data_IF_221985113917
#
_entry.id   IF_221985113917
#
_cell.length_a   1.000
_cell.length_b   1.000
_cell.length_c   1.000
_cell.angle_alpha   90.00
_cell.angle_beta   90.00
_cell.angle_gamma   90.00
#
_symmetry.space_group_name_H-M   'P 1'
#
loop_
_entity.id
_entity.type
_entity.pdbx_description
1 polymer ?
#
# COMPACT_ATOMS: atom_id res chain seq x y z
N UNK A 1 3.83 -12.41 48.96
CA UNK A 1 4.87 -14.01 48.23
C UNK A 1 3.96 -14.28 46.54
N UNK A 2 4.90 -13.94 45.59
CA UNK A 2 4.27 -13.98 44.31
C UNK A 2 5.69 -14.07 43.41
N UNK A 3 6.08 -14.75 43.12
CA UNK A 3 7.62 -15.14 42.17
C UNK A 3 7.58 -14.45 41.13
N UNK A 4 8.55 -13.20 40.89
CA UNK A 4 9.48 -12.79 39.58
C UNK A 4 10.24 -13.60 39.26
N UNK A 5 9.89 -13.42 38.01
CA UNK A 5 10.85 -14.72 37.07
C UNK A 5 12.55 -14.02 36.89
N UNK A 6 13.58 -15.12 37.23
CA UNK A 6 15.00 -14.36 37.03
C UNK A 6 15.32 -14.20 35.53
N UNK A 7 15.78 -13.16 35.36
CA UNK A 7 16.68 -13.27 34.19
C UNK A 7 16.22 -12.25 32.75
N UNK A 8 16.84 -11.49 33.08
CA UNK A 8 17.53 -10.51 31.78
C UNK A 8 18.32 -9.24 32.26
N UNK A 9 19.51 -9.78 31.78
CA UNK A 9 20.60 -9.14 32.12
C UNK A 9 21.07 -8.27 31.06
N UNK A 10 21.79 -6.85 31.98
CA UNK A 10 22.08 -5.69 30.80
C UNK A 10 23.33 -4.97 32.05
N UNK A 11 24.56 -5.32 31.13
CA UNK A 11 25.91 -4.36 31.60
C UNK A 11 26.33 -4.03 33.04
N UNK A 12 27.27 -5.12 32.90
CA UNK A 12 28.56 -4.70 33.92
C UNK A 12 29.65 -3.87 33.32
N UNK A 13 29.89 -3.01 33.95
CA UNK A 13 30.87 -1.64 33.28
C UNK A 13 31.51 -1.29 34.17
N UNK A 14 32.39 -2.19 34.87
CA UNK A 14 33.46 -1.77 36.36
C UNK A 14 34.58 -2.10 36.14
N UNK A 15 35.92 -1.03 35.94
CA UNK A 15 37.37 -1.41 36.53
C UNK A 15 37.82 -1.17 34.78
N UNK A 16 38.42 -0.28 34.52
CA UNK A 16 40.44 -0.52 35.16
C UNK A 16 41.11 1.19 34.80
N UNK A 17 41.53 1.29 35.66
CA UNK A 17 42.08 2.97 35.90
C UNK A 17 43.36 2.88 34.77
N UNK A 18 43.56 4.19 34.36
CA UNK A 18 44.48 4.78 33.46
C UNK A 18 45.02 6.38 32.99
N UNK A 19 45.70 6.69 33.63
CA UNK A 19 45.63 8.56 33.33
C UNK A 19 45.98 8.85 32.04
N UNK A 20 45.38 10.64 32.03
CA UNK A 20 45.80 11.42 31.38
C UNK A 20 45.00 12.04 29.92
N UNK A 21 44.64 13.29 30.67
CA UNK A 21 44.54 14.38 29.76
C UNK A 21 43.41 14.78 28.27
N UNK A 22 42.59 14.34 28.16
CA UNK A 22 41.70 14.84 26.90
C UNK A 22 40.49 15.47 27.22
N UNK A 23 40.51 16.70 27.65
CA UNK A 23 38.73 17.30 27.85
C UNK A 23 38.02 16.82 26.17
N UNK A 24 37.15 15.66 26.48
CA UNK A 24 35.76 15.03 25.71
C UNK A 24 34.91 15.71 25.85
N UNK A 25 34.90 16.70 24.70
CA UNK A 25 34.07 17.91 24.54
C UNK A 25 33.01 16.90 24.30
N UNK A 26 32.10 16.90 25.27
CA UNK A 26 30.89 16.17 25.24
C UNK A 26 30.33 16.64 23.71
N UNK A 27 29.58 15.38 22.97
CA UNK A 27 29.14 15.29 21.87
C UNK A 27 27.99 16.40 21.86
N UNK A 28 28.28 17.91 21.26
CA UNK A 28 26.81 18.49 21.28
C UNK A 28 26.25 17.86 20.20
N UNK A 29 25.29 17.44 20.88
CA UNK A 29 24.27 16.83 20.56
C UNK A 29 23.26 17.51 19.65
N UNK A 30 23.40 18.18 18.25
CA UNK A 30 22.22 18.72 17.80
C UNK A 30 21.23 18.70 17.35
N UNK A 31 20.34 19.58 17.56
CA UNK A 31 19.23 19.69 16.86
C UNK A 31 17.87 18.98 17.95
N UNK A 32 16.94 20.07 18.20
CA UNK A 32 15.97 19.34 19.03
C UNK A 32 14.54 20.65 18.96
N UNK A 33 15.14 22.01 18.30
CA UNK A 33 14.08 22.27 17.79
C UNK A 33 13.73 22.92 16.51
N UNK A 34 11.81 22.82 16.60
CA UNK A 34 11.57 23.18 15.30
C UNK A 34 10.73 25.05 15.19
N UNK A 35 10.95 25.29 14.40
CA UNK A 35 10.01 26.46 13.66
C UNK A 35 8.62 26.18 13.57
N UNK A 36 7.18 26.04 14.29
CA UNK A 36 5.58 26.45 14.46
C UNK A 36 5.17 27.25 14.33
N UNK A 37 4.68 27.97 13.60
CA UNK A 37 3.82 29.03 13.66
C UNK A 37 4.57 30.31 14.15
N UNK A 38 5.93 30.68 13.56
CA UNK A 38 6.81 31.42 13.75
C UNK A 38 7.45 31.17 15.05
N UNK A 39 7.00 30.23 15.67
CA UNK A 39 7.33 30.00 17.69
C UNK A 39 8.68 29.03 17.03
N UNK A 40 9.42 28.87 18.18
CA UNK A 40 10.91 28.29 18.00
C UNK A 40 10.18 27.30 19.43
N UNK A 41 10.37 25.86 19.07
CA UNK A 41 9.51 24.84 20.47
C UNK A 41 10.11 23.51 19.95
N UNK A 42 10.36 23.62 21.21
CA UNK A 42 11.65 22.25 21.46
C UNK A 42 10.67 20.94 21.40
N UNK A 43 11.09 19.91 19.96
CA UNK A 43 10.46 18.89 20.06
C UNK A 43 10.34 17.93 21.60
N UNK A 44 9.53 17.46 22.01
CA UNK A 44 10.07 16.36 22.89
C UNK A 44 9.82 15.05 22.04
N UNK A 45 10.51 13.69 22.58
CA UNK A 45 9.80 12.47 22.35
C UNK A 45 8.70 12.11 22.74
N UNK A 46 8.28 11.36 21.96
CA UNK A 46 6.86 10.69 21.67
C UNK A 46 6.86 9.68 23.03
N UNK A 47 6.59 9.72 23.53
CA UNK A 47 6.26 8.44 24.76
C UNK A 47 5.31 7.64 24.47
N UNK A 48 5.52 6.52 25.26
CA UNK A 48 4.43 4.96 24.78
C UNK A 48 4.22 4.68 26.00
N UNK A 49 3.74 3.89 26.80
CA UNK A 49 2.71 3.70 28.09
C UNK A 49 4.28 3.37 28.81
N UNK A 50 5.04 2.26 28.96
CA UNK A 50 6.17 1.91 29.09
C UNK A 50 6.94 2.36 29.55
N UNK A 51 7.38 3.60 29.00
CA UNK A 51 7.77 5.06 28.95
C UNK A 51 7.19 5.80 30.22
N UNK A 52 6.30 5.82 30.30
CA UNK A 52 5.35 6.85 31.29
C UNK A 52 5.22 6.07 32.75
N UNK A 53 5.29 4.57 32.18
CA UNK A 53 5.78 3.33 33.94
C UNK A 53 6.95 4.07 34.35
N UNK A 54 7.98 4.12 33.36
CA UNK A 54 9.21 4.29 33.95
C UNK A 54 9.67 5.40 34.89
N UNK A 55 8.94 6.40 34.00
CA UNK A 55 8.94 7.84 34.89
C UNK A 55 7.82 7.73 36.36
N UNK A 56 6.99 7.39 36.26
CA UNK A 56 6.38 6.98 37.66
C UNK A 56 7.43 6.09 38.76
N UNK A 57 7.58 5.45 37.93
CA UNK A 57 8.25 4.26 38.71
C UNK A 57 9.60 5.19 39.44
N UNK A 58 10.52 5.63 38.67
CA UNK A 58 11.28 6.24 39.56
C UNK A 58 11.20 7.91 39.85
N UNK A 59 9.78 8.34 39.65
CA UNK A 59 9.52 8.96 40.56
C UNK A 59 9.10 8.96 42.01
N UNK A 60 8.36 7.56 41.81
CA UNK A 60 8.43 6.73 43.71
C UNK A 60 10.09 6.57 43.78
N UNK A 61 10.81 6.46 43.49
CA UNK A 61 11.92 6.09 43.72
C UNK A 61 12.88 7.36 44.74
N UNK A 62 11.86 8.61 44.35
CA UNK A 62 12.45 10.21 44.64
C UNK A 62 13.41 10.58 43.26
N UNK A 63 13.98 9.85 42.32
CA UNK A 63 14.65 10.60 41.51
C UNK A 63 14.44 12.19 41.01
N UNK A 64 15.43 12.42 40.83
CA UNK A 64 15.10 13.62 40.49
C UNK A 64 14.65 14.40 38.89
N UNK A 65 13.93 14.89 39.07
CA UNK A 65 13.01 15.42 37.61
C UNK A 65 13.64 15.74 37.04
N UNK A 66 14.90 16.18 36.39
CA UNK A 66 15.82 16.60 35.65
C UNK A 66 16.65 15.42 34.98
N UNK A 67 16.86 14.83 35.86
CA UNK A 67 17.49 13.25 35.61
C UNK A 67 16.52 12.58 34.65
N UNK A 68 15.57 12.14 35.33
CA UNK A 68 14.13 11.68 34.37
C UNK A 68 13.69 12.25 33.08
N UNK A 69 13.76 13.74 33.16
CA UNK A 69 13.82 14.33 31.78
C UNK A 69 14.66 13.88 30.70
N UNK A 70 16.42 14.34 31.47
CA UNK A 70 17.28 14.02 30.24
C UNK A 70 16.91 12.57 30.15
N UNK A 71 17.11 11.42 30.70
CA UNK A 71 16.80 10.28 30.28
C UNK A 71 15.55 10.08 29.10
N UNK A 72 14.81 10.18 29.28
CA UNK A 72 13.57 10.21 28.53
C UNK A 72 13.20 11.35 27.65
N UNK A 73 14.10 12.04 27.55
CA UNK A 73 14.29 13.76 26.72
C UNK A 73 12.97 14.34 26.15
N UNK A 74 12.45 14.49 27.86
CA UNK A 74 11.30 15.38 27.59
C UNK A 74 11.67 16.67 28.31
N UNK A 75 10.78 17.34 28.78
CA UNK A 75 10.79 18.63 29.23
C UNK A 75 10.49 18.16 31.04
N UNK A 76 10.97 18.49 31.90
CA UNK A 76 10.73 18.44 33.40
C UNK A 76 9.41 19.12 33.73
N UNK A 77 9.04 19.72 33.49
CA UNK A 77 7.57 20.56 33.42
C UNK A 77 6.53 19.10 33.16
N UNK A 78 7.32 18.41 31.73
CA UNK A 78 6.07 17.16 31.45
C UNK A 78 6.64 16.30 32.41
N UNK A 79 7.73 15.64 32.75
CA UNK A 79 7.61 14.96 34.09
C UNK A 79 6.75 15.14 35.34
N UNK A 80 6.84 16.81 35.82
CA UNK A 80 5.91 17.32 36.98
C UNK A 80 4.45 17.01 36.31
N UNK A 81 3.72 16.86 35.19
CA UNK A 81 2.17 17.12 34.73
C UNK A 81 2.01 15.83 34.92
N UNK A 82 3.04 14.82 34.22
CA UNK A 82 2.60 13.63 34.90
C UNK A 82 2.30 12.74 35.71
N UNK A 83 3.40 13.31 36.83
CA UNK A 83 3.08 12.50 38.36
C UNK A 83 1.76 13.62 39.05
N UNK A 84 2.02 14.73 38.31
CA UNK A 84 0.39 15.34 39.08
C UNK A 84 -0.87 14.68 38.46
N UNK A 85 -1.02 13.89 37.39
CA UNK A 85 -2.22 13.40 37.08
C UNK A 85 -2.00 11.99 37.53
N UNK A 86 -0.80 11.36 37.45
CA UNK A 86 -1.15 10.06 38.17
C UNK A 86 -1.13 10.51 39.67
N UNK A 87 -0.93 11.20 40.21
CA UNK A 87 -1.52 11.62 42.09
C UNK A 87 -2.87 11.73 42.52
N UNK A 88 -3.72 12.26 40.93
CA UNK A 88 -4.75 13.10 40.64
C UNK A 88 -5.65 12.11 40.61
N UNK A 89 -5.16 10.80 40.05
CA UNK A 89 -6.40 9.71 39.91
C UNK A 89 -6.56 8.53 40.71
N UNK A 90 -7.92 8.52 40.87
CA UNK A 90 -8.53 7.31 42.74
C UNK A 90 -7.87 6.28 42.85
N UNK A 91 -6.89 5.61 41.62
CA UNK A 91 -6.44 4.16 41.81
C UNK A 91 -4.97 4.06 41.20
N UNK A 92 -4.74 5.07 41.20
CA UNK A 92 -3.00 5.25 40.80
C UNK A 92 -2.42 4.25 39.42
N UNK A 93 -3.73 4.73 38.47
CA UNK A 93 -4.03 3.88 37.38
C UNK A 93 -3.01 5.05 36.50
N UNK A 94 -2.14 4.53 35.78
CA UNK A 94 -0.72 5.25 34.79
C UNK A 94 -1.63 5.44 33.45
N UNK A 95 -2.30 6.96 33.35
CA UNK A 95 -3.09 6.89 32.29
C UNK A 95 -2.30 7.92 31.43
N UNK A 96 -1.86 7.22 30.02
CA UNK A 96 -1.58 7.92 29.07
C UNK A 96 -2.60 9.25 28.82
N UNK A 97 -2.06 10.47 28.04
CA UNK A 97 -2.48 11.44 27.96
C UNK A 97 -3.53 10.78 26.80
N UNK A 98 -4.85 10.89 26.72
CA UNK A 98 -5.90 10.17 25.64
C UNK A 98 -5.00 11.10 24.38
N UNK A 99 -5.29 9.92 22.88
CA UNK A 99 -4.67 10.56 21.63
C UNK A 99 -5.76 11.77 21.56
N UNK A 100 -5.19 12.89 21.18
CA UNK A 100 -6.15 14.37 21.07
C UNK A 100 -6.14 13.94 19.29
N UNK A 101 -7.49 13.67 19.40
CA UNK A 101 -7.84 13.70 18.07
C UNK A 101 -9.45 13.87 18.08
N UNK A 102 -9.95 14.05 16.58
CA UNK A 102 -11.36 13.99 16.24
C UNK A 102 -12.27 13.74 17.04
N UNK A 103 -13.04 13.72 17.82
CA UNK A 103 -13.68 13.13 18.27
C UNK A 103 -14.62 11.47 17.45
N UNK A 104 -14.45 10.51 17.64
CA UNK A 104 -14.70 9.68 17.04
C UNK A 104 -16.75 9.42 16.47
N UNK A 105 -16.92 9.84 15.45
CA UNK A 105 -18.40 9.23 15.00
C UNK A 105 -19.27 7.99 15.68
N UNK A 106 -19.60 8.36 15.98
CA UNK A 106 -21.02 6.94 16.92
C UNK A 106 -21.11 5.89 15.70
N UNK A 107 -21.93 4.85 15.70
CA UNK A 107 -22.20 3.97 15.07
C UNK A 107 -24.06 4.48 13.93
N UNK A 108 -23.60 3.72 12.63
CA UNK A 108 -24.69 4.54 12.11
C UNK A 108 -26.53 4.41 12.61
N UNK A 109 -26.60 5.82 11.69
CA UNK A 109 -28.26 5.53 12.68
C UNK A 109 -28.85 4.66 11.95
N UNK A 110 -30.22 4.26 12.36
CA UNK A 110 -31.16 3.48 11.86
C UNK A 110 -31.49 3.93 10.50
N UNK A 111 -31.63 5.17 10.13
CA UNK A 111 -32.27 6.10 8.90
C UNK A 111 -30.79 6.09 8.07
N UNK A 112 -29.71 6.01 8.64
CA UNK A 112 -29.06 6.06 7.55
C UNK A 112 -28.55 4.93 6.76
N UNK A 113 -28.81 3.20 7.87
CA UNK A 113 -28.53 2.03 7.51
C UNK A 113 -29.88 1.84 6.20
N UNK A 114 -30.93 2.07 6.57
CA UNK A 114 -32.18 2.31 5.96
C UNK A 114 -32.29 3.10 4.66
N UNK A 115 -32.13 3.86 4.28
CA UNK A 115 -31.57 5.14 3.55
C UNK A 115 -30.18 4.63 2.62
N UNK A 116 -29.36 3.61 2.83
CA UNK A 116 -27.82 3.52 2.32
C UNK A 116 -28.23 1.99 1.58
N UNK A 117 -29.25 1.27 2.47
CA UNK A 117 -29.46 -0.26 1.95
C UNK A 117 -30.70 0.20 0.92
N UNK A 118 -31.61 1.05 0.74
CA UNK A 118 -32.79 1.33 -0.70
C UNK A 118 -32.10 1.28 -1.46
N UNK A 119 -31.06 2.84 -1.43
CA UNK A 119 -30.33 2.93 -2.49
C UNK A 119 -29.09 1.80 -2.65
N UNK A 120 -28.49 1.46 -2.22
CA UNK A 120 -28.40 -0.21 -2.67
C UNK A 120 -28.80 -1.41 -3.57
N UNK A 121 -30.35 -0.99 -3.00
CA UNK A 121 -30.98 -2.08 -4.03
C UNK A 121 -31.63 -1.56 -5.12
N UNK A 122 -31.80 -0.14 -5.10
CA UNK A 122 -32.21 0.61 -6.30
C UNK A 122 -31.28 0.93 -7.72
N UNK A 123 -30.24 1.52 -6.75
CA UNK A 123 -29.23 1.81 -8.33
C UNK A 123 -27.59 0.49 -8.46
N UNK A 124 -28.13 -0.41 -7.41
CA UNK A 124 -27.05 -1.77 -7.39
C UNK A 124 -25.47 -0.98 -7.79
N UNK A 125 -25.24 -0.39 -6.83
CA UNK A 125 -23.52 0.27 -7.49
C UNK A 125 -23.32 0.77 -6.07
N UNK A 126 -21.82 0.71 -5.86
CA UNK A 126 -20.65 0.80 -5.13
C UNK A 126 -21.37 2.52 -4.04
N UNK A 127 -20.26 2.70 -3.05
CA UNK A 127 -20.74 3.70 -2.43
C UNK A 127 -20.40 4.97 -2.65
N UNK A 128 -19.61 5.30 -3.50
CA UNK A 128 -19.34 7.02 -4.27
C UNK A 128 -20.90 6.84 -5.02
N UNK A 129 -21.30 6.09 -6.06
CA UNK A 129 -22.44 6.47 -6.08
C UNK A 129 -23.74 6.01 -5.49
N UNK A 130 -24.06 5.66 -4.37
CA UNK A 130 -24.87 5.96 -3.40
C UNK A 130 -24.58 7.18 -2.93
N UNK A 131 -23.59 7.34 -2.37
CA UNK A 131 -23.09 8.56 -1.88
C UNK A 131 -23.85 9.94 -2.08
N UNK A 132 -23.26 9.92 -3.47
CA UNK A 132 -23.80 11.00 -4.75
C UNK A 132 -25.29 10.82 -5.08
N UNK A 133 -25.92 9.92 -4.69
CA UNK A 133 -27.55 9.80 -4.47
C UNK A 133 -28.03 10.13 -3.43
N UNK A 134 -27.53 9.82 -2.46
CA UNK A 134 -28.20 10.55 -1.00
C UNK A 134 -27.87 11.90 -0.27
N UNK A 135 -26.50 12.32 -1.24
CA UNK A 135 -26.39 13.75 -1.21
C UNK A 135 -27.38 14.94 -1.72
N UNK A 136 -28.08 14.33 -3.00
CA UNK A 136 -29.01 14.75 -3.81
C UNK A 136 -30.29 14.61 -3.31
N UNK A 137 -30.57 13.66 -2.35
CA UNK A 137 -31.75 13.65 -2.06
C UNK A 137 -31.68 14.19 -0.49
N UNK A 138 -30.67 15.32 -0.19
CA UNK A 138 -30.59 15.83 1.19
C UNK A 138 -30.29 14.86 2.37
N UNK A 139 -29.71 14.06 2.52
CA UNK A 139 -29.16 13.10 2.85
C UNK A 139 -27.50 13.07 3.25
N UNK A 140 -26.93 13.59 3.87
CA UNK A 140 -25.64 13.77 3.82
C UNK A 140 -24.91 12.57 4.50
N UNK A 141 -24.80 11.56 4.34
CA UNK A 141 -23.89 10.25 4.69
C UNK A 141 -22.41 10.72 4.70
N UNK A 142 -21.75 10.22 5.26
CA UNK A 142 -20.00 10.11 5.02
C UNK A 142 -20.09 8.63 4.09
N UNK A 143 -18.86 9.22 3.14
CA UNK A 143 -18.91 7.97 2.35
C UNK A 143 -17.80 6.37 3.13
N UNK A 144 -17.29 6.87 4.29
CA UNK A 144 -16.72 5.48 5.11
C UNK A 144 -17.86 4.78 5.95
N UNK A 145 -19.30 5.52 6.30
CA UNK A 145 -20.20 5.07 7.13
C UNK A 145 -21.08 4.19 5.93
N UNK A 146 -21.28 4.54 4.86
CA UNK A 146 -21.68 3.71 3.60
C UNK A 146 -20.95 3.01 3.65
N UNK A 147 -19.81 2.72 3.47
CA UNK A 147 -19.15 1.56 3.15
C UNK A 147 -18.86 0.77 4.49
N UNK A 148 -18.94 1.15 5.73
CA UNK A 148 -19.40 0.43 7.03
C UNK A 148 -20.75 -0.49 7.02
N UNK A 149 -21.67 0.26 6.19
CA UNK A 149 -23.20 -0.33 6.32
C UNK A 149 -23.19 -1.31 5.20
N UNK A 150 -22.62 -1.40 4.16
CA UNK A 150 -22.67 -2.05 3.05
C UNK A 150 -22.13 -3.41 3.58
N UNK A 151 -20.16 -3.32 4.12
CA UNK A 151 -19.97 -4.30 4.68
C UNK A 151 -20.62 -5.12 5.68
N UNK A 152 -21.58 -4.65 6.47
CA UNK A 152 -22.10 -5.02 7.73
C UNK A 152 -23.24 -5.57 7.16
N UNK A 153 -23.80 -5.32 5.59
CA UNK A 153 -24.88 -6.11 5.42
C UNK A 153 -24.31 -7.43 3.94
N UNK A 154 -23.18 -7.57 4.50
CA UNK A 154 -22.71 -8.52 3.12
C UNK A 154 -22.99 -8.25 1.45
N UNK A 155 -23.15 -6.75 1.17
CA UNK A 155 -23.26 -6.22 -0.10
C UNK A 155 -21.75 -5.62 -0.84
N UNK A 156 -20.49 -5.57 0.27
CA UNK A 156 -19.43 -5.19 -0.11
C UNK A 156 -18.57 -6.27 0.47
N UNK A 157 -17.72 -7.08 -0.29
CA UNK A 157 -16.79 -8.06 0.08
C UNK A 157 -15.20 -7.34 -0.09
N UNK A 158 -14.83 -7.85 1.37
CA UNK A 158 -13.29 -7.60 1.11
C UNK A 158 -12.46 -7.90 0.34
N UNK A 159 -11.46 -7.70 -0.46
CA UNK A 159 -10.45 -8.16 -1.48
C UNK A 159 -9.26 -8.30 -0.67
N UNK A 160 -8.74 -8.89 0.18
CA UNK A 160 -7.24 -8.77 0.55
C UNK A 160 -6.32 -8.65 -0.29
N UNK A 161 -6.43 -9.48 -1.51
CA UNK A 161 -5.77 -9.45 -2.36
C UNK A 161 -5.47 -8.01 -3.34
N UNK A 162 -6.78 -7.98 -3.67
CA UNK A 162 -6.83 -6.46 -4.73
C UNK A 162 -6.21 -5.17 -3.69
N UNK A 163 -6.09 -5.19 -2.34
CA UNK A 163 -5.56 -3.75 -1.63
C UNK A 163 -3.99 -4.31 -1.55
N UNK A 164 -3.00 -5.06 -2.27
CA UNK A 164 -1.68 -4.62 -1.99
C UNK A 164 -1.33 -3.97 -3.28
N UNK A 165 -0.14 -3.24 -3.59
CA UNK A 165 0.22 -2.60 -4.16
C UNK A 165 0.87 -4.14 -5.58
N UNK A 166 0.29 -3.81 -6.53
CA UNK A 166 0.59 -4.90 -7.39
C UNK A 166 2.03 -5.24 -7.64
N UNK A 167 2.58 -6.09 -7.42
CA UNK A 167 4.03 -6.07 -7.89
C UNK A 167 4.69 -6.22 -9.39
N UNK A 168 4.40 -5.51 -10.15
CA UNK A 168 5.07 -5.10 -11.64
C UNK A 168 5.83 -6.10 -11.51
N UNK A 169 5.91 -7.56 -12.23
CA UNK A 169 6.69 -8.35 -12.92
C UNK A 169 6.86 -7.72 -14.15
N UNK A 170 8.56 -8.06 -14.63
CA UNK A 170 9.18 -7.74 -15.82
C UNK A 170 8.56 -9.62 -16.38
N UNK A 171 7.76 -9.42 -17.47
CA UNK A 171 7.17 -10.67 -17.85
C UNK A 171 8.28 -10.74 -19.42
N UNK A 172 9.58 -11.76 -19.05
CA UNK A 172 10.69 -11.79 -20.09
C UNK A 172 11.02 -12.83 -19.78
N UNK A 173 11.26 -13.66 -21.21
CA UNK A 173 11.86 -14.98 -21.52
C UNK A 173 13.54 -14.48 -21.22
N UNK A 174 13.74 -15.73 -20.72
CA UNK A 174 15.28 -15.84 -20.83
C UNK A 174 16.45 -15.89 -21.83
N UNK A 175 15.61 -16.18 -22.86
CA UNK A 175 16.94 -16.07 -24.28
C UNK A 175 16.01 -15.86 -25.46
N UNK A 176 16.60 -15.30 -26.33
CA UNK A 176 15.98 -14.57 -27.12
C UNK A 176 15.76 -15.92 -28.49
N UNK A 177 14.73 -15.67 -29.45
CA UNK A 177 13.90 -16.39 -30.44
C UNK A 177 12.96 -17.91 -29.22
N UNK A 178 12.99 -17.42 -28.45
CA UNK A 178 11.82 -18.00 -27.35
C UNK A 178 10.59 -18.12 -27.47
N UNK A 179 9.82 -16.74 -27.69
CA UNK A 179 8.94 -16.29 -28.07
C UNK A 179 8.47 -15.21 -28.36
N UNK A 180 8.05 -14.98 -29.57
CA UNK A 180 7.99 -13.70 -30.28
C UNK A 180 6.17 -13.18 -29.78
N UNK A 181 5.87 -11.85 -29.61
CA UNK A 181 5.08 -11.42 -29.36
C UNK A 181 4.28 -10.73 -30.54
N UNK A 182 3.38 -10.82 -31.37
CA UNK A 182 2.57 -10.34 -32.11
C UNK A 182 0.95 -9.67 -31.72
N UNK A 183 0.76 -8.18 -32.39
CA UNK A 183 -0.16 -7.85 -32.42
C UNK A 183 -0.46 -6.95 -33.85
N UNK A 184 -1.86 -6.40 -34.05
CA UNK A 184 -1.94 -5.52 -34.70
C UNK A 184 -2.67 -3.81 -33.95
N UNK A 185 -2.15 -2.77 -34.61
CA UNK A 185 -2.19 -1.56 -33.99
C UNK A 185 -2.85 -0.61 -35.73
N UNK A 186 -4.03 -0.29 -35.42
CA UNK A 186 -4.31 0.64 -36.79
C UNK A 186 -3.69 1.78 -36.31
N UNK A 187 -3.18 2.46 -37.50
CA UNK A 187 -2.40 4.14 -37.66
C UNK A 187 -2.91 4.87 -37.69
N UNK A 188 -2.55 5.90 -37.94
CA UNK A 188 -3.40 7.50 -38.05
C UNK A 188 -4.33 7.42 -39.22
N UNK A 189 -3.44 6.80 -40.08
CA UNK A 189 -4.14 6.78 -41.90
C UNK A 189 -5.05 5.54 -42.23
N UNK A 190 -5.51 5.02 -41.15
CA UNK A 190 -6.49 3.95 -41.50
C UNK A 190 -5.56 2.45 -41.71
N UNK A 191 -4.67 2.30 -41.69
CA UNK A 191 -3.86 0.98 -42.21
C UNK A 191 -3.68 0.67 -40.73
N UNK A 192 -3.23 -1.05 -41.05
CA UNK A 192 -3.44 -1.89 -40.00
C UNK A 192 -1.43 -2.61 -39.76
N UNK A 193 -0.88 -1.90 -38.68
CA UNK A 193 0.67 -2.34 -38.40
C UNK A 193 0.45 -3.98 -38.05
N UNK A 194 0.85 -4.79 -38.57
CA UNK A 194 1.70 -5.98 -37.54
C UNK A 194 2.72 -5.70 -37.72
N UNK A 195 3.54 -6.13 -35.78
CA UNK A 195 4.46 -6.20 -35.73
C UNK A 195 4.66 -7.74 -34.82
N UNK A 196 6.14 -8.27 -35.49
CA UNK A 196 7.02 -9.67 -34.41
C UNK A 196 8.02 -8.83 -33.79
N UNK A 197 7.98 -9.36 -32.13
CA UNK A 197 8.30 -8.51 -31.12
C UNK A 197 8.90 -10.08 -30.16
N UNK A 198 10.53 -10.03 -30.46
CA UNK A 198 11.42 -10.90 -29.53
C UNK A 198 10.75 -10.59 -28.35
N UNK A 199 10.71 -11.63 -27.34
CA UNK A 199 10.28 -10.89 -25.61
C UNK A 199 11.60 -10.81 -25.09
N UNK A 200 12.59 -11.45 -24.88
CA UNK A 200 13.76 -11.31 -24.25
C UNK A 200 14.43 -10.16 -25.11
N UNK A 201 14.16 -9.92 -26.01
CA UNK A 201 15.78 -8.80 -26.97
C UNK A 201 15.18 -7.21 -27.05
N UNK A 202 13.22 -7.61 -27.09
CA UNK A 202 12.27 -6.25 -27.25
C UNK A 202 12.81 -5.64 -29.25
N UNK A 203 13.62 -6.83 -30.04
CA UNK A 203 13.88 -6.49 -30.78
C UNK A 203 12.67 -7.04 -32.02
N UNK A 204 12.55 -6.25 -33.46
CA UNK A 204 11.16 -6.43 -34.18
C UNK A 204 11.92 -7.13 -35.12
N UNK A 205 10.95 -8.66 -35.33
CA UNK A 205 12.02 -9.23 -36.35
C UNK A 205 11.32 -9.41 -37.82
N UNK A 206 9.72 -8.74 -37.48
CA UNK A 206 9.57 -8.58 -38.68
C UNK A 206 8.06 -7.87 -38.43
N UNK A 207 7.61 -6.74 -39.23
CA UNK A 207 6.51 -6.07 -39.37
C UNK A 207 5.93 -6.06 -41.28
N UNK A 208 4.35 -5.39 -41.26
CA UNK A 208 4.27 -4.87 -42.29
C UNK A 208 2.97 -4.04 -41.72
N UNK A 209 2.49 -3.37 -42.69
CA UNK A 209 1.44 -2.32 -43.12
C UNK A 209 0.53 -2.82 -43.95
N UNK A 210 -0.72 -2.81 -43.89
CA UNK A 210 -1.76 -3.52 -44.73
C UNK A 210 -3.17 -2.71 -44.70
N UNK A 211 -3.64 -2.52 -45.77
CA UNK A 211 -5.39 -1.89 -45.60
C UNK A 211 -5.98 -2.64 -44.91
N UNK A 212 -6.39 -3.86 -43.97
CA UNK A 212 -7.11 -4.67 -43.31
C UNK A 212 -6.30 -5.72 -42.60
N UNK A 213 -6.71 -5.89 -41.07
CA UNK A 213 -5.96 -6.92 -40.72
C UNK A 213 -6.17 -8.43 -40.99
N UNK A 214 -6.11 -9.05 -41.31
CA UNK A 214 -6.08 -10.12 -41.26
C UNK A 214 -5.08 -11.75 -41.14
N UNK A 215 -5.56 -12.66 -40.91
CA UNK A 215 -4.73 -13.65 -40.73
C UNK A 215 -3.60 -13.98 -42.00
N UNK A 216 -4.25 -13.68 -42.68
CA UNK A 216 -3.08 -14.28 -44.22
C UNK A 216 -1.87 -13.40 -44.16
N UNK A 217 -1.99 -11.56 -44.04
CA UNK A 217 -0.80 -10.84 -43.58
C UNK A 217 -0.29 -10.97 -42.62
N UNK A 218 -0.57 -11.88 -41.63
CA UNK A 218 0.17 -11.92 -40.49
C UNK A 218 1.02 -12.87 -40.73
N UNK A 219 0.20 -14.41 -41.26
CA UNK A 219 1.36 -15.47 -41.94
C UNK A 219 2.50 -14.85 -42.82
N UNK A 220 2.11 -13.93 -44.18
CA UNK A 220 3.15 -13.20 -44.77
C UNK A 220 4.60 -12.98 -44.17
N UNK A 221 4.07 -12.00 -42.91
CA UNK A 221 5.07 -11.01 -42.45
C UNK A 221 5.88 -12.26 -41.26
N UNK A 222 4.91 -13.33 -40.78
CA UNK A 222 5.50 -14.75 -40.09
C UNK A 222 6.75 -15.19 -41.09
N UNK A 223 6.18 -15.59 -41.83
CA UNK A 223 7.11 -16.25 -42.68
C UNK A 223 8.22 -15.40 -43.25
N UNK A 224 8.32 -14.42 -43.50
CA UNK A 224 9.62 -13.50 -43.85
C UNK A 224 10.89 -13.46 -43.13
N UNK A 225 9.72 -13.02 -41.34
CA UNK A 225 10.75 -13.22 -40.01
C UNK A 225 11.30 -14.52 -39.97
N UNK A 226 10.45 -15.30 -40.09
CA UNK A 226 11.52 -16.77 -39.46
C UNK A 226 12.39 -17.03 -40.58
N UNK A 227 12.50 -16.84 -42.20
CA UNK A 227 13.18 -17.01 -42.85
C UNK A 227 14.82 -16.02 -42.67
N UNK A 228 14.43 -14.81 -42.55
CA UNK A 228 15.41 -14.35 -42.04
C UNK A 228 16.19 -14.42 -40.35
N UNK A 229 15.57 -14.60 -39.49
CA UNK A 229 16.27 -14.79 -37.84
C UNK A 229 15.29 -16.55 -37.24
N UNK A 230 15.25 -17.16 -37.91
CA UNK A 230 14.93 -18.59 -37.81
C UNK A 230 13.89 -18.58 -37.10
N UNK A 231 12.81 -20.18 -36.98
CA UNK A 231 11.62 -20.43 -36.43
C UNK A 231 11.67 -19.72 -34.67
N UNK A 232 10.69 -19.29 -34.47
CA UNK A 232 10.67 -19.14 -32.78
C UNK A 232 9.95 -20.37 -32.13
N UNK A 233 10.61 -20.43 -30.58
CA UNK A 233 10.00 -21.52 -29.83
C UNK A 233 8.30 -21.75 -29.85
N UNK A 234 7.88 -20.35 -29.86
CA UNK A 234 6.58 -20.11 -29.44
C UNK A 234 6.34 -18.82 -29.80
N UNK A 235 4.69 -18.81 -30.31
CA UNK A 235 4.38 -17.17 -30.39
C UNK A 235 3.33 -16.61 -29.68
N UNK A 236 3.16 -15.69 -29.33
CA UNK A 236 2.31 -14.94 -28.23
C UNK A 236 1.04 -14.17 -29.21
N UNK A 237 -0.23 -14.18 -29.34
CA UNK A 237 -0.95 -13.99 -30.17
C UNK A 237 -2.04 -12.55 -28.69
N UNK A 238 -2.59 -12.06 -29.26
CA UNK A 238 -4.24 -12.02 -28.59
C UNK A 238 -4.99 -13.00 -28.79
N UNK A 239 -6.17 -12.66 -28.12
CA UNK A 239 -7.57 -13.40 -28.77
C UNK A 239 -8.48 -13.02 -29.95
N UNK A 240 -7.42 -11.87 -30.75
CA UNK A 240 -8.27 -10.92 -31.94
C UNK A 240 -9.03 -12.11 -32.89
N UNK A 241 -9.51 -11.82 -33.49
CA UNK A 241 -10.70 -12.98 -34.83
C UNK A 241 -9.87 -13.46 -36.02
N UNK A 242 -8.32 -12.25 -36.04
CA UNK A 242 -7.45 -12.86 -37.04
C UNK A 242 -6.37 -13.66 -36.58
N UNK A 243 -6.28 -14.06 -35.46
CA UNK A 243 -5.54 -15.00 -34.53
C UNK A 243 -6.14 -16.75 -33.86
N UNK A 244 -7.46 -16.18 -33.50
CA UNK A 244 -7.99 -17.01 -32.73
C UNK A 244 -9.32 -17.24 -33.20
N UNK A 245 -9.95 -18.12 -34.17
CA UNK A 245 -11.27 -18.67 -34.48
C UNK A 245 -12.29 -18.48 -33.52
N UNK A 246 -13.31 -17.91 -33.33
CA UNK A 246 -14.29 -17.11 -32.62
C UNK A 246 -15.18 -18.20 -32.43
N UNK A 247 -15.33 -18.65 -30.70
CA UNK A 247 -16.54 -19.50 -30.42
C UNK A 247 -17.52 -18.80 -30.92
N UNK A 248 -18.45 -19.54 -31.72
CA UNK A 248 -20.03 -18.90 -31.64
C UNK A 248 -21.18 -20.17 -31.93
N UNK A 249 -21.76 -19.63 -30.77
CA UNK A 249 -22.87 -21.44 -30.54
C UNK A 249 -23.56 -22.20 -31.02
N UNK A 250 -23.20 -22.51 -31.97
CA UNK A 250 -23.78 -23.17 -33.06
C UNK A 250 -22.47 -23.44 -34.16
N UNK A 251 -21.09 -23.57 -33.36
CA UNK A 251 -20.16 -24.44 -34.36
C UNK A 251 -19.14 -24.75 -33.35
N UNK A 252 -18.56 -25.63 -33.54
CA UNK A 252 -17.20 -26.46 -32.28
C UNK A 252 -16.18 -25.73 -33.08
N UNK A 253 -15.66 -25.65 -31.84
CA UNK A 253 -14.04 -24.67 -31.92
C UNK A 253 -13.11 -24.58 -33.55
N UNK A 254 -13.27 -24.00 -34.15
CA UNK A 254 -12.58 -24.39 -35.55
C UNK A 254 -11.27 -23.26 -35.38
N UNK A 255 -9.99 -24.21 -35.91
CA UNK A 255 -8.67 -23.46 -36.01
C UNK A 255 -8.39 -22.64 -36.82
N UNK A 256 -8.18 -21.39 -36.23
CA UNK A 256 -7.92 -20.35 -37.36
C UNK A 256 -6.83 -20.51 -38.04
N UNK A 257 -6.68 -19.78 -39.24
CA UNK A 257 -5.54 -19.96 -40.48
C UNK A 257 -4.38 -19.59 -39.55
N UNK A 258 -4.07 -18.67 -39.18
CA UNK A 258 -2.38 -18.63 -38.01
C UNK A 258 -2.40 -19.68 -37.45
N UNK A 259 -3.38 -20.68 -36.66
CA UNK A 259 -3.10 -21.40 -35.93
C UNK A 259 -2.89 -22.80 -36.37
N UNK A 260 -3.26 -22.50 -37.69
CA UNK A 260 -2.83 -24.27 -38.62
C UNK A 260 -1.29 -23.98 -39.09
N UNK A 261 -1.02 -22.65 -39.30
CA UNK A 261 0.19 -22.36 -39.71
C UNK A 261 1.17 -22.61 -38.86
N UNK A 262 0.73 -22.65 -37.63
CA UNK A 262 2.26 -22.52 -36.59
C UNK A 262 2.61 -23.90 -36.12
#
# INVERSE_FOLDING_TARGET
MIDMPSGFDWYDGSKRSGRRTGAQRLPQRSQRWRHIGGRRVRVMKKLDQSKVEYIVAEKRKGTKNGIIAESMDITVRYVQMLWARFKDTPKGKIVFPATMGRPRRGPPTRCERSAVLSARRALKSGASRIWGHLRRAGMAVPKGVIHTILRESGDAVEHKRKQGRRKWVRYERKYSNSMWHTDYKQLDDGRWLISYEDDASRFITGWGAFDEATARHAIEVLDRAISQYGKPRSILTDRGSQFYATESEKKSKGVSEFERHL
#
